data_IF_206288487139
#
_entry.id   IF_206288487139
#
_cell.length_a   1.000
_cell.length_b   1.000
_cell.length_c   1.000
_cell.angle_alpha   90.00
_cell.angle_beta   90.00
_cell.angle_gamma   90.00
#
_symmetry.space_group_name_H-M   'P 1'
#
loop_
_entity.id
_entity.type
_entity.pdbx_description
1 polymer ?
#
# COMPACT_ATOMS: atom_id res chain seq x y z
N UNK A 1 1.56 1.26 1.75
CA UNK A 1 0.73 1.86 0.93
C UNK A 1 1.05 2.70 -0.23
N UNK A 2 1.49 3.97 0.06
CA UNK A 2 2.91 4.47 -0.79
C UNK A 2 3.57 3.76 -1.20
N UNK A 3 4.72 3.03 -0.72
CA UNK A 3 5.30 2.25 -1.23
C UNK A 3 4.96 1.24 -2.27
N UNK A 4 4.08 0.81 -1.86
CA UNK A 4 3.27 -0.34 -2.59
C UNK A 4 2.44 0.14 -4.02
N UNK A 5 1.79 1.50 -4.34
CA UNK A 5 1.97 2.22 -5.42
C UNK A 5 2.42 2.53 -6.30
N UNK A 6 4.06 2.89 -5.95
CA UNK A 6 5.08 3.42 -6.04
C UNK A 6 6.09 2.15 -6.89
N UNK A 7 6.25 1.33 -6.50
CA UNK A 7 6.55 -0.64 -6.73
C UNK A 7 5.87 -1.29 -7.27
N UNK A 8 4.43 -0.72 -7.68
CA UNK A 8 3.66 -1.14 -8.47
C UNK A 8 3.36 -2.52 -8.07
N UNK A 9 3.48 -2.93 -6.87
CA UNK A 9 3.04 -4.19 -5.79
C UNK A 9 1.59 -4.26 -5.88
N UNK A 10 0.87 -4.61 -6.68
CA UNK A 10 -0.45 -4.82 -6.61
C UNK A 10 -1.39 -5.68 -5.73
N UNK A 11 -0.67 -7.06 -5.52
CA UNK A 11 -1.44 -7.91 -4.75
C UNK A 11 -1.10 -7.31 -3.43
N UNK A 12 -1.75 -6.00 -2.90
CA UNK A 12 -1.42 -5.61 -1.38
C UNK A 12 -2.75 -5.65 -0.93
N UNK A 13 -3.28 -7.19 -1.22
CA UNK A 13 -4.38 -7.72 -0.40
C UNK A 13 -4.20 -7.41 1.43
N UNK A 14 -5.09 -8.12 2.24
CA UNK A 14 -5.19 -7.55 4.00
C UNK A 14 -4.00 -9.09 4.33
N UNK A 15 -3.80 -10.16 3.58
CA UNK A 15 -3.71 -11.09 4.32
C UNK A 15 -1.91 -10.43 4.13
N UNK A 16 -1.48 -9.56 3.48
CA UNK A 16 -0.01 -9.38 3.17
C UNK A 16 0.53 -8.18 4.57
N UNK A 17 -0.67 -8.21 5.16
CA UNK A 17 -0.21 -7.26 6.73
C UNK A 17 -0.69 -7.87 7.51
N UNK A 18 0.39 -8.65 8.82
CA UNK A 18 0.13 -8.98 10.08
C UNK A 18 1.12 -8.49 11.19
N UNK A 19 0.40 -8.96 12.50
CA UNK A 19 0.61 -8.09 13.31
C UNK A 19 2.07 -9.48 14.45
N UNK A 20 2.75 -8.95 14.96
CA UNK A 20 3.51 -9.55 15.57
C UNK A 20 3.22 -9.76 17.44
N UNK A 21 3.37 -10.92 18.07
CA UNK A 21 3.07 -10.27 19.58
C UNK A 21 3.77 -10.66 20.19
N UNK A 22 4.58 -9.99 21.51
CA UNK A 22 5.49 -10.20 22.45
C UNK A 22 4.84 -11.32 23.30
N UNK A 23 5.72 -11.66 24.01
CA UNK A 23 5.29 -12.99 25.19
C UNK A 23 4.38 -12.06 26.26
N UNK A 24 4.97 -11.00 26.54
CA UNK A 24 4.09 -10.13 27.14
C UNK A 24 2.59 -9.78 26.50
N UNK A 25 2.44 -9.78 26.02
CA UNK A 25 1.25 -9.56 24.98
C UNK A 25 1.37 -7.98 24.14
N UNK A 26 2.38 -7.79 23.96
CA UNK A 26 2.36 -6.52 23.14
C UNK A 26 2.26 -6.68 21.64
N UNK A 27 1.68 -6.15 20.58
CA UNK A 27 1.40 -6.29 19.40
C UNK A 27 2.13 -5.08 19.01
N UNK A 28 2.59 -5.44 17.94
CA UNK A 28 3.26 -4.18 16.79
C UNK A 28 3.25 -4.96 15.45
N UNK A 29 3.27 -4.39 14.59
CA UNK A 29 3.53 -4.14 13.08
C UNK A 29 4.66 -5.07 12.91
N UNK A 30 4.16 -6.47 11.59
CA UNK A 30 5.12 -7.15 11.51
C UNK A 30 6.48 -6.41 10.49
N UNK A 31 7.06 -6.76 10.08
CA UNK A 31 8.01 -6.80 9.24
C UNK A 31 7.07 -6.48 7.84
N UNK A 32 7.91 -6.18 6.35
CA UNK A 32 6.82 -5.79 4.92
C UNK A 32 7.50 -7.34 4.38
N UNK A 33 6.55 -7.99 3.94
CA UNK A 33 7.20 -9.45 3.27
C UNK A 33 6.02 -9.58 1.93
N UNK A 34 6.17 -10.69 1.51
CA UNK A 34 5.42 -10.42 -0.37
C UNK A 34 5.82 -9.36 -0.86
N UNK A 35 6.36 -8.72 -1.18
CA UNK A 35 6.65 -7.78 -2.07
C UNK A 35 7.23 -8.35 -3.58
N UNK A 36 5.99 -8.18 -4.66
CA UNK A 36 6.12 -8.56 -5.68
C UNK A 36 6.07 -7.70 -6.74
N UNK A 37 6.34 -7.71 -8.10
CA UNK A 37 6.25 -7.13 -9.16
C UNK A 37 5.20 -7.85 -10.17
N UNK A 38 3.49 -7.69 -10.16
CA UNK A 38 2.52 -8.71 -10.92
C UNK A 38 2.51 -8.20 -12.13
N UNK A 39 2.37 -9.34 -12.85
CA UNK A 39 2.09 -9.01 -14.80
C UNK A 39 0.20 -9.47 -14.61
N UNK A 40 -0.24 -8.67 -15.31
CA UNK A 40 -1.97 -9.03 -15.94
C UNK A 40 -2.06 -10.17 -16.32
N UNK A 41 -3.23 -10.57 -16.68
CA UNK A 41 -3.67 -12.06 -16.48
C UNK A 41 -3.47 -12.61 -18.12
N UNK A 42 -3.05 -11.30 -19.05
CA UNK A 42 -2.24 -11.74 -20.28
C UNK A 42 -0.61 -12.35 -20.05
N UNK A 43 0.08 -12.05 -19.14
CA UNK A 43 1.24 -11.98 -18.64
C UNK A 43 2.22 -11.55 -19.29
N UNK A 44 1.78 -10.19 -19.82
CA UNK A 44 2.76 -9.50 -20.50
C UNK A 44 2.85 -8.08 -20.64
N UNK A 45 1.83 -7.47 -19.52
CA UNK A 45 1.95 -6.30 -19.35
C UNK A 45 1.69 -5.94 -17.60
N UNK A 46 2.46 -5.06 -17.08
CA UNK A 46 1.94 -5.07 -15.48
C UNK A 46 0.87 -5.03 -15.28
N UNK A 47 0.45 -5.81 -13.91
CA UNK A 47 -0.85 -5.69 -13.55
C UNK A 47 -1.52 -4.42 -12.52
N UNK A 48 -2.20 -3.48 -12.89
CA UNK A 48 -2.32 -2.17 -12.31
C UNK A 48 -3.30 -1.95 -11.24
N UNK A 49 -4.36 -3.31 -11.18
CA UNK A 49 -5.07 -3.04 -10.39
C UNK A 49 -4.94 -3.48 -8.69
N UNK A 50 -4.73 -2.88 -7.68
CA UNK A 50 -4.55 -3.00 -6.66
C UNK A 50 -5.68 -4.31 -5.86
N UNK A 51 -5.07 -4.82 -5.16
CA UNK A 51 -6.30 -5.26 -4.21
C UNK A 51 -6.98 -4.70 -3.02
N UNK A 52 -6.00 -3.77 -2.50
CA UNK A 52 -7.05 -2.49 -1.96
C UNK A 52 -7.40 -1.39 -2.26
N UNK A 53 -8.57 -0.87 -1.88
CA UNK A 53 -9.18 0.74 -2.56
C UNK A 53 -7.97 1.88 -2.00
N UNK A 54 -7.65 2.57 -2.61
CA UNK A 54 -7.12 4.04 -1.80
C UNK A 54 -8.75 4.87 -2.23
N UNK A 55 -9.42 5.41 -1.67
CA UNK A 55 -10.15 5.77 -1.61
C UNK A 55 -11.36 5.45 -2.72
N UNK A 56 -11.55 5.45 -3.80
CA UNK A 56 -12.74 4.78 -4.70
C UNK A 56 -11.69 4.27 -5.89
N UNK A 57 -10.35 4.11 -5.82
CA UNK A 57 -9.08 3.98 -6.97
C UNK A 57 -8.83 2.47 -6.39
N UNK A 58 -8.52 1.76 -7.60
CA UNK A 58 -7.76 0.64 -7.15
C UNK A 58 -6.66 1.12 -8.47
N UNK A 59 -6.32 1.75 -9.12
CA UNK A 59 -5.19 2.27 -10.36
C UNK A 59 -5.14 3.43 -10.45
N UNK A 60 -4.27 3.97 -11.08
CA UNK A 60 -4.12 5.48 -11.42
C UNK A 60 -4.09 6.18 -10.31
N UNK A 61 -3.54 5.88 -9.74
CA UNK A 61 -3.23 7.17 -8.48
C UNK A 61 -2.36 8.57 -8.59
N UNK A 62 -3.24 9.00 -8.05
CA UNK A 62 -2.71 10.11 -8.11
C UNK A 62 -1.75 11.31 -6.83
N UNK A 63 -0.87 12.10 -6.87
CA UNK A 63 -0.19 12.47 -5.66
C UNK A 63 -1.17 12.89 -4.75
N UNK A 64 -2.32 13.73 -5.29
CA UNK A 64 -3.95 13.95 -4.87
C UNK A 64 -4.49 13.18 -3.82
N UNK A 65 -4.92 12.13 -4.50
CA UNK A 65 -5.19 10.86 -3.85
C UNK A 65 -4.55 10.18 -2.66
N UNK A 66 -3.05 10.17 -2.30
CA UNK A 66 -2.33 9.99 -1.43
C UNK A 66 -2.36 11.32 -0.05
N UNK A 67 -2.76 12.35 -0.77
CA UNK A 67 -2.40 13.55 0.37
C UNK A 67 -4.15 13.69 1.22
N UNK A 68 -4.89 13.33 -0.09
CA UNK A 68 -6.21 13.30 0.37
C UNK A 68 -6.48 12.20 1.83
N UNK A 69 -5.92 10.74 0.92
CA UNK A 69 -5.99 9.76 1.68
C UNK A 69 -5.56 9.84 3.41
N UNK A 70 -4.28 10.67 3.20
CA UNK A 70 -3.59 10.76 4.48
C UNK A 70 -4.22 11.90 5.68
N UNK A 71 -4.67 13.42 5.05
CA UNK A 71 -5.63 14.07 5.33
C UNK A 71 -6.95 13.13 6.12
N UNK A 72 -7.39 12.64 5.52
CA UNK A 72 -8.88 11.59 5.75
C UNK A 72 -8.69 10.60 6.99
N UNK A 73 -6.88 10.41 7.39
CA UNK A 73 -7.21 9.36 8.37
C UNK A 73 -5.57 10.28 9.39
N UNK A 74 -6.23 11.11 9.48
CA UNK A 74 -5.68 11.97 10.42
C UNK A 74 -3.71 11.87 10.44
N UNK A 75 -3.51 11.34 9.27
CA UNK A 75 -1.79 11.27 8.87
C UNK A 75 -1.02 12.24 9.41
N UNK A 76 -0.51 12.76 10.17
CA UNK A 76 0.15 13.36 10.61
C UNK A 76 1.64 14.02 8.91
N UNK A 77 1.62 15.43 8.79
CA UNK A 77 2.56 15.81 7.97
C UNK A 77 2.01 15.10 6.50
N UNK A 78 1.06 15.18 6.25
CA UNK A 78 0.38 14.74 4.63
C UNK A 78 0.88 15.30 3.67
N UNK A 79 1.56 16.27 2.90
CA UNK A 79 2.85 17.10 2.34
C UNK A 79 4.20 16.60 2.22
N UNK A 80 4.86 16.27 3.51
CA UNK A 80 5.54 15.36 3.72
C UNK A 80 5.95 14.57 3.18
N UNK A 81 5.55 14.18 1.64
CA UNK A 81 5.99 12.62 0.69
C UNK A 81 7.04 13.27 0.14
N UNK A 82 8.28 12.92 0.82
CA UNK A 82 9.44 12.88 0.26
C UNK A 82 10.15 11.44 -0.63
N UNK A 83 9.40 11.46 -1.59
CA UNK A 83 9.87 11.17 -3.35
C UNK A 83 11.06 11.47 -3.74
N UNK A 84 11.93 10.58 -3.66
CA UNK A 84 13.58 10.64 -4.05
C UNK A 84 13.89 10.61 -5.71
#
# INVERSE_FOLDING_TARGET
>A
MVFNILANNTDDHNKNFSFIMSEEGTWSLSLAYDMAYMFDSGGFLPNEDHCMYIRTKLRKFTRDDVIRFAKDNEIHRPDAIYVI
#
